data_IF_553791586560
#
_entry.id   IF_553791586560
#
_cell.length_a   1.000
_cell.length_b   1.000
_cell.length_c   1.000
_cell.angle_alpha   90.00
_cell.angle_beta   90.00
_cell.angle_gamma   90.00
#
_symmetry.space_group_name_H-M   'P 1'
#
loop_
_entity.id
_entity.type
_entity.pdbx_description
1 polymer ?
#
# COMPACT_ATOMS: atom_id res chain seq x y z
N UNK A 1 -6.35 -10.63 -5.94
CA UNK A 1 -5.19 -10.00 -5.79
C UNK A 1 -5.72 -9.20 -4.15
N UNK A 2 -4.56 -9.46 -2.82
CA UNK A 2 -5.23 -8.23 -1.78
C UNK A 2 -4.16 -6.74 -2.31
N UNK A 3 -4.28 -6.10 -1.54
CA UNK A 3 -3.90 -5.31 -1.20
C UNK A 3 -3.63 -4.47 0.19
N UNK A 4 -2.50 -4.44 0.47
CA UNK A 4 -1.83 -4.64 2.05
C UNK A 4 -1.62 -2.59 2.32
N UNK A 5 -1.71 -2.07 3.12
CA UNK A 5 -0.99 -0.65 3.08
C UNK A 5 -0.56 -0.91 4.48
N UNK A 6 0.89 -1.02 4.74
CA UNK A 6 1.81 -0.98 5.98
C UNK A 6 1.95 0.85 6.37
N UNK A 7 1.18 0.86 7.70
CA UNK A 7 1.39 2.21 8.21
C UNK A 7 1.59 2.13 10.14
N UNK A 8 1.97 2.91 10.58
CA UNK A 8 1.74 3.02 11.90
C UNK A 8 1.03 3.80 12.55
N UNK A 9 0.82 3.87 14.33
CA UNK A 9 -0.19 5.52 14.46
C UNK A 9 0.80 5.95 14.75
N UNK A 10 1.97 6.45 14.93
CA UNK A 10 3.18 7.54 14.85
C UNK A 10 3.31 8.17 13.76
N UNK A 11 2.47 7.35 12.29
CA UNK A 11 3.29 7.88 11.15
C UNK A 11 1.92 8.62 10.46
N UNK A 12 2.49 9.68 10.66
CA UNK A 12 1.57 11.36 10.00
C UNK A 12 1.33 10.80 8.32
N UNK A 13 2.44 10.88 7.95
CA UNK A 13 2.14 10.43 6.38
C UNK A 13 1.21 9.04 6.08
N UNK A 14 1.26 8.09 6.78
CA UNK A 14 -0.06 7.21 6.78
C UNK A 14 -0.96 7.66 6.96
N UNK A 15 -1.57 8.51 8.05
CA UNK A 15 -3.12 9.27 8.43
C UNK A 15 -3.02 9.66 7.43
N UNK A 16 -2.57 11.02 6.95
CA UNK A 16 -2.97 11.36 5.53
C UNK A 16 -3.53 10.51 4.22
N UNK A 17 -2.86 10.00 4.00
CA UNK A 17 -2.76 8.80 2.91
C UNK A 17 -4.18 7.90 3.23
N UNK A 18 -4.34 7.63 4.42
CA UNK A 18 -5.54 6.89 5.00
C UNK A 18 -6.54 7.59 4.78
N UNK A 19 -6.82 8.86 5.23
CA UNK A 19 -7.74 9.88 5.01
C UNK A 19 -8.04 10.16 3.35
N UNK A 20 -7.05 10.46 2.74
CA UNK A 20 -7.23 10.35 1.17
C UNK A 20 -8.09 9.60 0.54
N UNK A 21 -7.24 7.87 1.30
CA UNK A 21 -8.49 6.97 0.33
C UNK A 21 -9.52 7.01 0.50
N UNK A 22 -9.90 7.05 1.99
CA UNK A 22 -11.02 7.35 2.85
C UNK A 22 -12.30 7.90 1.81
N UNK A 23 -11.76 9.76 1.69
CA UNK A 23 -12.35 10.76 1.50
C UNK A 23 -12.30 10.68 -0.61
N UNK A 24 -11.44 9.60 -1.31
CA UNK A 24 -11.61 9.50 -2.23
C UNK A 24 -13.10 9.08 -2.92
N UNK A 25 -13.37 10.06 -4.11
CA UNK A 25 -14.05 9.19 -4.81
C UNK A 25 -13.96 8.05 -6.14
N UNK A 26 -12.64 7.93 -6.04
CA UNK A 26 -11.75 6.95 -6.78
C UNK A 26 -12.77 5.03 -6.55
N UNK A 27 -13.21 4.40 -7.45
CA UNK A 27 -13.44 2.82 -7.33
C UNK A 27 -12.24 1.93 -7.03
N UNK A 28 -11.63 2.51 -5.52
CA UNK A 28 -10.72 1.81 -5.35
C UNK A 28 -11.20 0.16 -4.97
N UNK A 29 -9.76 -0.67 -4.69
CA UNK A 29 -10.01 -1.94 -4.22
C UNK A 29 -10.14 -1.93 -2.72
N UNK A 30 -10.41 -3.30 -2.04
CA UNK A 30 -10.18 -3.31 -0.58
C UNK A 30 -9.10 -3.06 -0.14
N UNK A 31 -8.44 -2.13 0.82
CA UNK A 31 -7.24 -2.02 0.98
C UNK A 31 -7.05 -2.54 2.66
N UNK A 32 -6.37 -3.52 3.03
CA UNK A 32 -6.19 -4.02 4.38
C UNK A 32 -5.10 -3.01 5.12
N UNK A 33 -5.71 -2.61 5.98
CA UNK A 33 -5.04 -1.62 6.53
C UNK A 33 -3.78 -2.43 7.73
N UNK A 34 -2.12 -2.64 7.78
CA UNK A 34 -1.25 -3.35 8.53
C UNK A 34 -1.07 -2.60 9.32
N UNK A 35 -0.58 -2.53 10.53
CA UNK A 35 -0.18 -1.73 11.28
C UNK A 35 1.14 -2.75 11.78
N UNK A 36 2.62 -2.12 11.50
CA UNK A 36 3.78 -2.13 12.21
C UNK A 36 3.97 -2.60 13.01
N UNK A 37 3.70 -1.80 14.35
CA UNK A 37 4.11 -2.06 15.57
C UNK A 37 2.98 -3.19 16.23
N UNK A 38 2.01 -3.82 15.30
CA UNK A 38 1.33 -5.19 15.74
C UNK A 38 1.51 -6.31 14.68
N UNK A 39 2.25 -6.22 13.53
CA UNK A 39 2.57 -7.15 12.81
C UNK A 39 3.98 -6.88 12.20
N UNK A 40 4.82 -6.97 13.14
CA UNK A 40 5.76 -6.63 12.14
C UNK A 40 6.93 -8.36 11.47
N UNK A 41 6.41 -8.83 11.20
CA UNK A 41 6.71 -10.00 10.79
C UNK A 41 6.41 -9.90 9.19
N UNK A 42 5.21 -9.10 9.04
CA UNK A 42 4.68 -8.87 7.61
C UNK A 42 5.33 -8.10 7.13
N UNK A 43 5.88 -6.94 7.93
CA UNK A 43 6.78 -5.99 7.56
C UNK A 43 8.00 -6.60 6.84
N UNK A 44 8.39 -7.62 7.72
CA UNK A 44 10.00 -7.92 7.32
C UNK A 44 9.76 -8.83 6.19
N UNK A 45 8.71 -9.67 6.07
CA UNK A 45 8.24 -10.77 4.54
C UNK A 45 8.19 -10.20 3.26
N UNK A 46 7.20 -8.74 3.13
CA UNK A 46 7.21 -7.96 2.34
C UNK A 46 8.72 -7.14 2.11
N UNK A 47 9.43 -6.66 3.01
CA UNK A 47 10.60 -5.89 3.34
C UNK A 47 10.28 -4.43 2.92
N UNK A 48 8.95 -4.07 3.76
CA UNK A 48 8.80 -2.88 3.92
C UNK A 48 10.20 -1.95 5.01
N UNK A 49 10.26 -1.35 4.46
CA UNK A 49 11.64 -0.25 5.00
C UNK A 49 11.14 1.45 5.37
N UNK A 50 9.87 1.51 4.91
CA UNK A 50 9.33 2.94 5.06
C UNK A 50 8.15 3.16 4.94
N UNK A 51 7.23 4.30 5.67
CA UNK A 51 6.30 3.99 5.88
C UNK A 51 5.40 5.54 5.00
N UNK A 52 4.56 5.16 4.81
CA UNK A 52 3.08 4.31 3.80
C UNK A 52 4.25 3.20 2.99
N UNK A 53 3.68 2.10 2.99
CA UNK A 53 3.85 1.37 1.89
C UNK A 53 2.79 0.66 1.11
N UNK A 54 2.42 0.26 -0.31
CA UNK A 54 1.23 -0.67 -0.11
C UNK A 54 2.11 -1.64 -0.46
N UNK A 55 1.58 -3.30 -0.74
CA UNK A 55 1.96 -4.15 -1.35
C UNK A 55 0.79 -4.87 -1.72
N UNK A 56 0.83 -5.01 -2.95
CA UNK A 56 0.30 -5.89 -3.88
C UNK A 56 0.64 -7.36 -3.69
N UNK A 57 -0.76 -8.15 -3.19
CA UNK A 57 -0.24 -9.88 -3.56
C UNK A 57 -1.34 -10.49 -4.06
N UNK A 58 -0.61 -11.51 -3.85
CA UNK A 58 -1.69 -12.61 -4.59
C UNK A 58 -1.98 -13.25 -3.26
N UNK A 59 -3.03 -14.35 -4.03
CA UNK A 59 -4.19 -14.69 -3.06
C UNK A 59 -3.18 -15.69 -2.12
N UNK A 60 -2.20 -16.67 -2.54
CA UNK A 60 -1.34 -17.05 -1.62
C UNK A 60 -0.15 -16.41 -1.30
N UNK A 61 -0.21 -14.63 -1.16
CA UNK A 61 0.48 -14.15 -0.65
C UNK A 61 1.78 -13.62 -0.94
N UNK A 62 2.11 -14.09 -2.12
CA UNK A 62 3.40 -13.75 -3.15
C UNK A 62 3.54 -12.13 -3.22
N UNK A 63 4.29 -11.17 -2.88
CA UNK A 63 4.08 -10.24 -3.16
C UNK A 63 4.64 -10.24 -4.96
N UNK A 64 3.29 -8.92 -5.57
CA UNK A 64 3.33 -9.02 -6.94
C UNK A 64 4.20 -7.56 -7.24
N UNK A 65 3.92 -6.93 -6.30
CA UNK A 65 4.18 -4.97 -6.16
C UNK A 65 4.24 -4.56 -5.24
N UNK A 66 5.44 -3.88 -5.06
CA UNK A 66 5.72 -2.77 -3.58
C UNK A 66 5.53 -1.16 -4.34
N UNK A 67 5.31 -0.51 -3.70
CA UNK A 67 4.94 0.93 -4.05
C UNK A 67 5.08 1.94 -2.59
N UNK A 68 6.18 2.43 -2.76
CA UNK A 68 6.34 3.57 -1.49
C UNK A 68 6.44 4.72 -2.11
N UNK A 69 6.78 5.55 -1.14
CA UNK A 69 6.72 6.85 -1.49
C UNK A 69 8.23 6.97 -2.09
N UNK A 70 8.66 7.53 -3.03
CA UNK A 70 9.69 7.95 -4.35
C UNK A 70 10.96 8.24 -2.77
N UNK A 71 12.07 8.08 -2.60
CA UNK A 71 13.15 8.23 -1.84
C UNK A 71 13.59 9.68 -2.77
N UNK A 72 13.77 9.41 -4.10
CA UNK A 72 14.56 10.52 -4.94
C UNK A 72 13.30 11.46 -5.34
N UNK A 73 12.07 11.40 -5.64
CA UNK A 73 11.44 12.50 -5.92
C UNK A 73 10.45 13.07 -4.94
N UNK A 74 10.49 12.06 -3.80
CA UNK A 74 10.16 12.70 -2.36
C UNK A 74 8.51 12.71 -2.69
N UNK A 75 7.89 12.49 -4.01
CA UNK A 75 6.57 11.77 -4.17
C UNK A 75 5.64 11.32 -3.61
N UNK A 76 5.13 11.62 -1.98
CA UNK A 76 3.25 10.65 -1.61
C UNK A 76 3.21 9.94 -2.34
N UNK A 77 3.17 8.82 -1.94
CA UNK A 77 2.08 8.10 -2.62
C UNK A 77 0.47 8.86 -2.22
N UNK A 78 -0.58 8.52 -3.30
CA UNK A 78 -1.70 8.47 -3.54
C UNK A 78 -2.48 7.77 -3.87
N UNK A 79 -4.09 8.08 -4.06
CA UNK A 79 -5.30 7.16 -3.94
C UNK A 79 -4.89 6.87 -5.80
N UNK A 80 -4.83 7.42 -6.32
CA UNK A 80 -4.60 7.75 -7.52
C UNK A 80 -3.61 6.83 -8.14
N UNK A 81 -1.99 7.31 -7.45
CA UNK A 81 -1.04 6.14 -7.57
C UNK A 81 -1.72 4.30 -7.34
N UNK A 82 -2.30 4.10 -6.51
CA UNK A 82 -3.23 2.61 -5.66
C UNK A 82 -3.79 2.09 -6.80
N UNK A 83 -4.49 2.93 -6.94
CA UNK A 83 -5.45 2.16 -8.66
C UNK A 83 -4.96 2.06 -9.55
N UNK A 84 -3.84 3.08 -10.28
CA UNK A 84 -3.05 2.83 -11.59
C UNK A 84 -2.62 1.25 -11.49
N UNK A 85 -1.75 1.62 -10.29
CA UNK A 85 -1.03 0.37 -10.12
C UNK A 85 -1.95 -1.33 -9.92
N UNK A 86 -3.15 -1.01 -9.49
CA UNK A 86 -3.73 -1.82 -8.78
C UNK A 86 -4.73 -2.66 -10.18
N UNK A 87 -4.47 -1.71 -11.21
CA UNK A 87 -5.65 -1.46 -12.64
C UNK A 87 -4.51 -2.68 -13.45
N UNK A 88 -3.04 -1.82 -13.24
CA UNK A 88 -1.77 -2.83 -14.00
C UNK A 88 -1.71 -3.82 -13.25
N UNK A 89 -1.83 -4.08 -12.46
CA UNK A 89 -1.25 -5.30 -11.77
C UNK A 89 -2.44 -6.28 -12.38
N UNK A 90 -3.76 -6.34 -12.49
CA UNK A 90 -5.10 -7.39 -12.80
C UNK A 90 -4.97 -7.48 -14.06
N UNK A 91 -4.73 -6.25 -15.15
CA UNK A 91 -4.20 -6.36 -16.67
C UNK A 91 -3.45 -7.77 -16.89
N UNK A 92 -2.02 -7.46 -16.05
CA UNK A 92 -1.38 -8.17 -15.99
C UNK A 92 -1.20 -9.68 -15.73
N UNK A 93 -2.08 -10.00 -14.96
CA UNK A 93 -2.41 -10.96 -14.35
C UNK A 93 -3.89 -11.81 -14.44
N UNK A 94 -4.67 -11.35 -15.03
CA UNK A 94 -5.80 -11.85 -16.11
C UNK A 94 -5.44 -12.51 -17.14
#
# INVERSE_FOLDING_TARGET
MRVLKFGASWCDKCSVLSKLIKESDLDLPEIEEIDLDEEPELAEKYGVQTLPTICFVDDLGKLLKKSARAAETKQPLTPEIILKEYTKLREDHD
#
